data_IF_582881894154
#
_entry.id   IF_582881894154
#
_cell.length_a   1.000
_cell.length_b   1.000
_cell.length_c   1.000
_cell.angle_alpha   90.00
_cell.angle_beta   90.00
_cell.angle_gamma   90.00
#
_symmetry.space_group_name_H-M   'P 1'
#
loop_
_entity.id
_entity.type
_entity.pdbx_description
1 polymer ?
#
# COMPACT_ATOMS: atom_id res chain seq x y z
N UNK A 1 0.09 -17.64 31.82
CA UNK A 1 1.05 -16.80 30.81
C UNK A 1 1.10 -18.29 29.52
N UNK A 2 1.71 -19.64 29.60
CA UNK A 2 1.95 -20.09 28.03
C UNK A 2 0.61 -20.05 27.35
N UNK A 3 -0.34 -20.80 28.45
CA UNK A 3 -1.53 -20.59 27.58
C UNK A 3 -2.43 -20.07 26.75
N UNK A 4 -2.21 -18.53 27.11
CA UNK A 4 -2.59 -17.75 26.82
C UNK A 4 -1.79 -16.65 25.47
N UNK A 5 -0.94 -17.10 25.58
CA UNK A 5 0.12 -16.83 24.86
C UNK A 5 0.01 -17.73 23.40
N UNK A 6 -0.40 -19.04 23.78
CA UNK A 6 -0.71 -19.92 22.57
C UNK A 6 -1.89 -19.75 21.87
N UNK A 7 -3.05 -18.98 22.80
CA UNK A 7 -4.23 -18.78 22.76
C UNK A 7 -4.62 -18.03 21.24
N UNK A 8 -3.65 -16.31 21.61
CA UNK A 8 -3.16 -15.58 21.24
C UNK A 8 -2.74 -15.22 19.54
N UNK A 9 -1.80 -16.42 19.54
CA UNK A 9 -0.77 -16.92 18.37
C UNK A 9 -2.04 -17.49 17.72
N UNK A 10 -2.71 -18.45 17.86
CA UNK A 10 -3.21 -19.39 17.04
C UNK A 10 -4.52 -18.60 16.57
N UNK A 11 -4.77 -17.15 16.91
CA UNK A 11 -5.77 -16.28 16.46
C UNK A 11 -5.22 -15.22 15.68
N UNK A 12 -4.24 -15.00 15.59
CA UNK A 12 -3.13 -13.99 14.43
C UNK A 12 -3.36 -15.03 13.80
N UNK A 13 -2.48 -16.29 13.66
CA UNK A 13 -2.34 -17.25 12.57
C UNK A 13 -3.72 -17.42 11.21
N UNK A 14 -4.62 -17.73 12.43
CA UNK A 14 -6.39 -17.72 11.85
C UNK A 14 -6.68 -16.43 10.69
N UNK A 15 -6.63 -14.75 11.70
CA UNK A 15 -6.25 -13.78 11.01
C UNK A 15 -5.72 -14.00 9.61
N UNK A 16 -4.81 -13.90 10.04
CA UNK A 16 -3.70 -13.98 8.42
C UNK A 16 -3.86 -14.85 7.67
N UNK A 17 -4.11 -16.37 8.26
CA UNK A 17 -4.47 -17.02 7.19
C UNK A 17 -6.02 -16.78 6.04
N UNK A 18 -7.00 -15.93 6.44
CA UNK A 18 -8.12 -15.38 6.04
C UNK A 18 -7.55 -14.16 5.35
N UNK A 19 -6.90 -13.45 5.35
CA UNK A 19 -6.08 -11.88 4.77
C UNK A 19 -5.46 -12.68 3.66
N UNK A 20 -5.02 -13.64 3.92
CA UNK A 20 -3.93 -14.74 2.52
C UNK A 20 -4.57 -15.05 1.18
N UNK A 21 -5.92 -16.10 2.04
CA UNK A 21 -6.84 -16.16 0.81
C UNK A 21 -7.77 -15.68 0.18
N UNK A 22 -7.97 -14.36 0.84
CA UNK A 22 -8.25 -13.25 0.49
C UNK A 22 -7.79 -12.02 -0.62
N UNK A 23 -6.66 -12.03 -0.60
CA UNK A 23 -5.89 -11.98 -1.54
C UNK A 23 -5.54 -12.61 -2.67
N UNK A 24 -5.19 -13.94 -2.44
CA UNK A 24 -4.97 -15.10 -3.61
C UNK A 24 -6.03 -14.97 -4.77
N UNK A 25 -7.97 -15.12 -3.51
CA UNK A 25 -8.99 -15.25 -4.63
C UNK A 25 -9.35 -13.67 -5.18
N UNK A 26 -8.61 -12.89 -4.93
CA UNK A 26 -8.89 -10.90 -5.50
C UNK A 26 -7.68 -11.09 -6.58
N UNK A 27 -6.77 -11.58 -6.58
CA UNK A 27 -5.47 -11.74 -7.46
C UNK A 27 -5.75 -12.71 -8.76
N UNK A 28 -6.45 -13.78 -8.19
CA UNK A 28 -6.99 -15.22 -9.43
C UNK A 28 -8.40 -14.46 -10.16
N UNK A 29 -9.36 -13.89 -9.43
CA UNK A 29 -10.62 -13.64 -10.09
C UNK A 29 -11.44 -12.11 -9.34
N UNK A 30 -10.28 -11.43 -8.70
CA UNK A 30 -11.00 -10.10 -8.49
C UNK A 30 -11.54 -9.98 -7.20
N UNK A 31 -11.93 -8.67 -6.60
CA UNK A 31 -12.62 -8.39 -5.33
C UNK A 31 -14.20 -8.79 -5.06
N UNK A 32 -14.90 -8.44 -6.82
CA UNK A 32 -15.95 -9.11 -6.69
C UNK A 32 -16.27 -10.40 -6.47
N UNK A 33 -15.36 -11.53 -6.70
CA UNK A 33 -15.44 -12.95 -6.31
C UNK A 33 -15.20 -13.51 -4.51
N UNK A 34 -14.41 -12.40 -4.15
CA UNK A 34 -14.24 -12.50 -2.92
C UNK A 34 -15.42 -12.71 -1.81
N UNK A 35 -15.58 -13.54 -1.13
CA UNK A 35 -17.24 -13.94 -0.56
C UNK A 35 -16.76 -14.25 1.11
N UNK A 36 -16.79 -14.05 2.00
CA UNK A 36 -16.80 -14.94 3.32
C UNK A 36 -17.27 -16.10 3.74
N UNK A 37 -18.11 -16.82 2.59
CA UNK A 37 -18.05 -17.92 2.16
C UNK A 37 -17.16 -18.62 1.48
N UNK A 38 -16.83 -18.22 0.62
CA UNK A 38 -15.35 -18.61 -0.29
C UNK A 38 -14.57 -18.44 0.87
N UNK A 39 -14.17 -17.53 1.31
CA UNK A 39 -12.84 -17.46 2.13
C UNK A 39 -13.26 -18.60 3.28
N UNK A 40 -14.11 -19.11 4.09
CA UNK A 40 -13.98 -20.14 5.04
C UNK A 40 -13.92 -21.42 4.49
N UNK A 41 -14.58 -22.00 3.53
CA UNK A 41 -14.18 -23.04 2.78
C UNK A 41 -12.47 -23.39 2.53
N UNK A 42 -12.25 -21.88 2.01
CA UNK A 42 -10.83 -22.36 1.63
C UNK A 42 -9.71 -23.05 2.03
N UNK A 43 -10.11 -22.08 3.56
CA UNK A 43 -9.01 -22.41 4.62
C UNK A 43 -9.70 -23.32 6.02
N UNK A 44 -10.57 -23.98 5.50
CA UNK A 44 -11.00 -25.42 6.11
C UNK A 44 -11.91 -24.55 7.37
N UNK A 45 -12.52 -23.79 7.43
CA UNK A 45 -13.10 -23.48 8.47
C UNK A 45 -14.99 -22.83 8.20
N UNK A 46 -15.68 -22.97 9.04
CA UNK A 46 -16.99 -22.47 8.89
C UNK A 46 -17.46 -20.67 8.96
N UNK A 47 -18.07 -20.42 8.60
CA UNK A 47 -18.44 -18.68 8.54
C UNK A 47 -18.88 -18.54 9.58
N UNK A 48 -18.87 -18.74 10.89
CA UNK A 48 -19.30 -18.17 12.07
C UNK A 48 -17.84 -17.75 12.53
N UNK A 49 -16.62 -18.84 12.43
CA UNK A 49 -15.61 -18.45 12.74
C UNK A 49 -14.59 -17.81 11.74
N UNK A 50 -15.47 -17.03 10.88
CA UNK A 50 -14.61 -16.37 9.99
C UNK A 50 -15.35 -14.87 10.43
N UNK A 51 -16.57 -14.44 11.01
CA UNK A 51 -17.28 -13.53 11.52
C UNK A 51 -16.98 -13.37 12.91
N UNK A 52 -16.50 -14.52 13.92
CA UNK A 52 -15.76 -14.45 15.17
C UNK A 52 -14.22 -13.63 14.72
N UNK A 53 -13.55 -13.73 13.86
CA UNK A 53 -12.32 -12.88 13.66
C UNK A 53 -12.74 -11.61 12.82
N UNK A 54 -13.48 -11.11 11.84
CA UNK A 54 -13.99 -10.22 11.03
C UNK A 54 -15.52 -10.31 11.25
N UNK A 55 -15.78 -9.31 12.20
CA UNK A 55 -17.71 -9.21 12.72
C UNK A 55 -18.12 -8.30 11.42
N UNK A 56 -17.04 -7.75 10.62
CA UNK A 56 -18.14 -6.68 9.28
C UNK A 56 -17.75 -7.14 8.38
N UNK A 57 -17.14 -8.84 7.93
CA UNK A 57 -17.39 -9.32 7.01
C UNK A 57 -16.36 -9.40 5.56
N UNK A 58 -16.82 -8.94 4.66
CA UNK A 58 -15.88 -8.90 3.21
C UNK A 58 -15.34 -7.29 3.67
N UNK A 59 -15.86 -6.55 3.91
CA UNK A 59 -15.68 -4.62 4.38
C UNK A 59 -14.69 -4.76 5.40
N UNK A 60 -14.63 -5.68 6.22
CA UNK A 60 -13.51 -5.61 6.73
C UNK A 60 -12.22 -6.45 6.89
N UNK A 61 -12.83 -7.79 6.07
CA UNK A 61 -11.22 -8.36 5.44
C UNK A 61 -10.21 -7.48 4.16
N UNK A 62 -11.17 -6.22 3.69
CA UNK A 62 -11.26 -5.31 2.93
C UNK A 62 -9.78 -4.47 3.16
N UNK A 63 -10.66 -3.49 4.31
CA UNK A 63 -9.92 -2.70 5.18
C UNK A 63 -8.77 -3.14 5.48
N UNK A 64 -8.59 -4.55 6.14
CA UNK A 64 -7.42 -5.10 7.04
C UNK A 64 -6.61 -5.50 5.65
N UNK A 65 -6.61 -5.72 4.65
CA UNK A 65 -5.66 -5.74 3.47
C UNK A 65 -5.15 -4.99 3.29
N UNK A 66 -6.27 -3.44 2.69
CA UNK A 66 -5.33 -2.53 2.53
C UNK A 66 -4.95 -1.71 3.86
N UNK A 67 -4.75 -2.29 4.74
CA UNK A 67 -3.75 -1.18 5.91
C UNK A 67 -2.91 -1.70 5.98
N UNK A 68 -2.40 -3.59 5.76
CA UNK A 68 -1.47 -3.52 5.50
C UNK A 68 -0.69 -3.58 4.59
N UNK A 69 -1.41 -3.71 3.19
CA UNK A 69 -0.99 -2.92 2.37
C UNK A 69 -0.40 -1.40 2.29
N UNK A 70 -0.41 -0.64 2.79
CA UNK A 70 -0.24 0.43 3.08
C UNK A 70 0.92 0.30 3.62
N UNK A 71 1.18 -0.52 5.18
CA UNK A 71 2.36 -0.67 5.84
C UNK A 71 3.71 -1.54 4.72
N UNK A 72 3.37 -2.35 3.84
CA UNK A 72 4.06 -3.23 2.84
C UNK A 72 4.69 -1.83 2.17
N UNK A 73 3.79 -1.25 1.56
CA UNK A 73 4.10 -0.06 0.69
C UNK A 73 5.09 0.79 1.13
N UNK A 74 4.84 1.03 2.43
CA UNK A 74 5.73 2.00 3.21
C UNK A 74 6.89 1.49 3.48
N UNK A 75 6.65 0.13 3.78
CA UNK A 75 8.33 -0.46 3.95
C UNK A 75 9.36 -0.64 2.99
N UNK A 76 8.45 -1.07 2.14
CA UNK A 76 9.40 -0.99 0.10
C UNK A 76 10.08 0.47 -0.02
N UNK A 77 9.54 1.25 0.10
CA UNK A 77 9.80 2.37 -0.13
C UNK A 77 10.68 3.19 0.79
N UNK A 78 10.73 3.19 1.77
CA UNK A 78 11.89 3.01 3.30
C UNK A 78 13.24 2.48 2.86
N UNK A 79 13.17 1.25 2.59
CA UNK A 79 14.09 -0.04 2.18
C UNK A 79 14.92 0.89 1.18
N UNK A 80 14.36 1.25 -0.18
CA UNK A 80 14.58 1.69 -1.44
C UNK A 80 15.27 2.88 -1.14
N UNK A 81 14.65 3.73 -0.28
CA UNK A 81 15.17 5.26 0.10
C UNK A 81 16.98 5.10 0.61
N UNK A 82 16.69 3.76 2.06
CA UNK A 82 18.00 3.89 2.82
C UNK A 82 18.29 5.10 2.73
N UNK A 83 19.74 5.47 2.61
CA UNK A 83 20.73 6.67 2.82
C UNK A 83 20.90 7.51 1.83
N UNK A 84 19.72 7.22 0.43
CA UNK A 84 19.69 7.81 -0.40
C UNK A 84 19.30 9.40 -0.62
N UNK A 85 19.82 10.25 -1.16
CA UNK A 85 19.40 11.80 -0.95
C UNK A 85 19.10 12.58 -3.09
N UNK A 86 18.61 13.36 -2.93
CA UNK A 86 18.32 13.81 -4.19
C UNK A 86 17.59 13.03 -5.18
N UNK A 87 17.99 12.99 -6.26
CA UNK A 87 17.30 12.38 -7.69
C UNK A 87 17.77 10.94 -7.27
N UNK A 88 18.55 10.35 -6.87
CA UNK A 88 18.93 9.30 -6.91
C UNK A 88 17.74 8.18 -5.52
N UNK A 89 17.13 9.22 -4.67
CA UNK A 89 16.02 8.88 -3.70
C UNK A 89 14.99 8.63 -4.47
N UNK A 90 14.53 9.77 -5.04
CA UNK A 90 13.47 9.40 -6.37
C UNK A 90 12.95 8.69 -6.98
N UNK A 91 14.07 8.23 -8.01
CA UNK A 91 14.46 7.50 -8.65
C UNK A 91 14.35 5.96 -7.97
N UNK A 92 14.28 5.94 -6.71
CA UNK A 92 14.70 4.22 -5.94
C UNK A 92 13.12 3.85 -5.75
N UNK A 93 12.68 5.34 -4.51
CA UNK A 93 11.48 5.25 -4.14
C UNK A 93 9.98 5.54 -5.08
N UNK A 94 10.55 5.90 -6.26
CA UNK A 94 9.68 5.65 -7.59
C UNK A 94 9.72 4.16 -8.49
N UNK A 95 10.81 3.30 -8.28
CA UNK A 95 10.78 2.09 -8.53
C UNK A 95 10.15 1.05 -7.75
N UNK A 96 10.17 0.83 -6.38
CA UNK A 96 9.70 0.28 -5.64
C UNK A 96 8.39 0.16 -5.27
N UNK A 97 7.81 1.96 -5.57
CA UNK A 97 6.73 2.23 -5.58
C UNK A 97 5.60 1.48 -7.02
N UNK A 98 6.59 1.47 -8.29
CA UNK A 98 5.19 1.27 -8.81
C UNK A 98 6.02 -0.30 -9.53
N UNK A 99 6.37 -1.04 -8.75
CA UNK A 99 6.99 -2.65 -8.65
C UNK A 99 6.04 -3.04 -7.83
N UNK A 100 5.58 -2.36 -6.54
CA UNK A 100 4.57 -2.90 -5.22
C UNK A 100 3.15 -2.98 -6.62
N UNK A 101 2.68 -2.01 -7.31
CA UNK A 101 1.43 -2.10 -7.83
C UNK A 101 1.28 -3.12 -8.63
N UNK A 102 2.42 -3.43 -9.54
CA UNK A 102 2.43 -4.54 -10.71
C UNK A 102 2.41 -6.05 -9.87
N UNK A 103 3.48 -6.33 -8.65
CA UNK A 103 3.48 -7.46 -7.67
C UNK A 103 2.29 -8.06 -7.30
N UNK A 104 1.72 -6.83 -6.54
CA UNK A 104 0.46 -6.56 -5.96
C UNK A 104 -0.93 -6.02 -6.13
N UNK A 105 -1.33 -6.70 -7.99
CA UNK A 105 -2.49 -5.44 -8.16
C UNK A 105 -3.80 -5.34 -7.28
N UNK A 106 -4.31 -6.67 -7.05
CA UNK A 106 -5.31 -6.63 -6.31
C UNK A 106 -5.35 -6.01 -4.93
N UNK A 107 -3.99 -5.83 -3.87
CA UNK A 107 -3.68 -5.09 -2.78
C UNK A 107 -3.97 -4.04 -3.26
N UNK A 108 -3.22 -3.42 -3.92
CA UNK A 108 -3.12 -1.91 -4.61
C UNK A 108 -4.13 -1.52 -4.91
N UNK A 109 -5.04 -2.23 -5.78
CA UNK A 109 -6.80 -1.78 -6.05
C UNK A 109 -7.70 -1.41 -4.90
N UNK A 110 -7.55 -2.58 -3.83
CA UNK A 110 -7.98 -2.31 -2.19
C UNK A 110 -8.15 -0.85 -1.49
N UNK A 111 -6.66 -0.65 -1.63
CA UNK A 111 -5.89 0.23 -1.13
C UNK A 111 -6.22 1.60 -1.72
N UNK A 112 -6.75 2.33 -3.38
CA UNK A 112 -6.70 3.06 -3.62
C UNK A 112 -8.24 3.13 -4.84
N UNK A 113 -8.62 2.36 -5.16
CA UNK A 113 -10.00 2.14 -6.06
C UNK A 113 -10.56 1.32 -5.38
N UNK A 114 -11.42 0.82 -4.32
CA UNK A 114 -12.08 0.48 -3.39
C UNK A 114 -12.85 0.94 -2.73
N UNK A 115 -14.13 1.37 -2.53
CA UNK A 115 -14.57 1.93 -1.54
C UNK A 115 -14.39 1.41 0.14
N UNK A 116 -13.71 1.58 0.60
CA UNK A 116 -13.10 1.22 2.14
C UNK A 116 -12.88 2.52 3.03
N UNK A 117 -13.49 1.87 4.02
CA UNK A 117 -13.43 3.09 5.66
C UNK A 117 -11.91 3.54 5.64
N UNK A 118 -11.51 4.09 4.90
CA UNK A 118 -9.80 4.49 5.05
C UNK A 118 -9.91 6.11 4.52
N UNK A 119 -10.02 6.77 5.39
CA UNK A 119 -9.71 8.66 5.83
C UNK A 119 -8.39 8.62 5.26
N UNK A 120 -7.73 9.50 4.46
CA UNK A 120 -7.02 10.04 4.22
C UNK A 120 -7.17 11.76 4.29
N UNK A 121 -5.94 12.59 5.08
CA UNK A 121 -6.01 13.66 4.98
C UNK A 121 -6.97 14.13 6.06
N UNK A 122 -6.99 13.68 7.48
CA UNK A 122 -7.53 13.98 8.38
C UNK A 122 -6.94 13.75 9.62
N UNK A 123 -7.59 14.96 10.63
CA UNK A 123 -6.73 14.69 12.27
C UNK A 123 -6.68 13.37 12.60
N UNK A 124 -7.62 12.30 12.35
CA UNK A 124 -8.00 11.03 12.48
C UNK A 124 -7.24 9.95 11.74
N UNK A 125 -6.44 10.08 10.57
CA UNK A 125 -5.97 9.68 9.55
C UNK A 125 -4.69 8.57 10.33
N UNK A 126 -5.39 6.85 9.94
CA UNK A 126 -4.49 6.29 9.98
C UNK A 126 -3.11 5.89 10.72
N UNK A 127 -2.09 5.39 11.52
CA UNK A 127 -0.87 5.36 11.10
C UNK A 127 0.20 4.85 10.40
N UNK A 128 -0.69 3.74 9.78
CA UNK A 128 -0.43 3.03 8.30
C UNK A 128 -0.65 3.69 7.34
N UNK A 129 -1.35 4.59 7.09
CA UNK A 129 -1.56 5.48 5.85
C UNK A 129 -0.62 6.64 5.62
N UNK A 130 -0.20 7.39 6.76
CA UNK A 130 0.39 8.31 7.70
C UNK A 130 1.89 7.77 7.01
N UNK A 131 2.70 7.06 7.50
CA UNK A 131 3.67 6.06 6.88
C UNK A 131 4.07 6.21 5.82
N UNK A 132 3.14 5.91 4.93
CA UNK A 132 3.31 5.75 3.59
C UNK A 132 3.74 7.36 2.92
N UNK A 133 2.96 8.60 3.17
CA UNK A 133 2.93 9.82 3.17
C UNK A 133 4.41 9.95 3.47
N UNK A 134 4.75 9.80 4.79
CA UNK A 134 5.66 10.68 5.21
C UNK A 134 7.28 9.83 4.75
N UNK A 135 7.11 8.87 4.27
CA UNK A 135 8.13 8.45 3.19
C UNK A 135 8.42 8.63 1.91
N UNK A 136 7.42 9.01 1.17
CA UNK A 136 7.39 10.21 0.12
C UNK A 136 7.85 12.20 0.49
N UNK A 137 7.51 12.22 1.78
CA UNK A 137 7.81 13.68 2.25
C UNK A 137 9.48 13.63 2.26
N UNK A 138 9.76 12.63 3.11
CA UNK A 138 11.60 12.39 3.13
C UNK A 138 12.04 12.26 1.76
N UNK A 139 11.43 11.43 0.93
CA UNK A 139 11.90 11.23 -0.57
C UNK A 139 12.34 12.42 -1.05
N UNK A 140 11.27 13.54 -1.17
CA UNK A 140 11.78 14.54 -1.68
C UNK A 140 12.32 15.60 -1.18
N UNK A 141 12.32 15.70 0.35
CA UNK A 141 12.90 16.81 1.06
C UNK A 141 11.72 17.49 1.62
N UNK A 142 10.23 17.52 1.84
CA UNK A 142 9.09 18.06 1.95
C UNK A 142 9.30 18.39 3.47
N UNK A 143 9.97 19.15 3.74
CA UNK A 143 9.59 18.80 5.82
C UNK A 143 8.26 19.23 6.04
N UNK A 144 7.22 20.37 5.74
CA UNK A 144 6.32 20.38 6.01
C UNK A 144 5.09 19.43 5.14
N UNK A 145 5.43 18.46 4.70
CA UNK A 145 4.50 17.53 4.74
C UNK A 145 3.34 17.92 3.76
N UNK A 146 3.71 18.76 2.76
CA UNK A 146 2.61 19.51 2.31
C UNK A 146 2.33 19.35 0.49
N UNK A 147 1.60 20.34 0.13
CA UNK A 147 1.22 20.11 -1.69
C UNK A 147 2.17 19.22 -2.17
N UNK A 148 3.59 19.70 -2.05
CA UNK A 148 4.63 18.67 -3.19
C UNK A 148 4.59 17.37 -2.69
N UNK A 149 4.21 16.97 -1.62
CA UNK A 149 4.11 15.60 -1.35
C UNK A 149 3.02 14.91 -2.00
N UNK A 150 1.67 15.70 -1.80
CA UNK A 150 0.84 15.08 -2.84
C UNK A 150 0.96 14.76 -4.36
N UNK A 151 1.39 16.03 -5.01
CA UNK A 151 1.85 15.75 -6.11
C UNK A 151 2.70 15.23 -6.21
N UNK A 152 4.06 14.33 -5.82
CA UNK A 152 4.50 13.36 -6.22
C UNK A 152 3.68 12.56 -6.05
N UNK A 153 3.19 11.98 -5.23
CA UNK A 153 1.73 10.98 -4.82
C UNK A 153 1.00 10.84 -5.97
N UNK A 154 0.38 12.18 -6.28
CA UNK A 154 -0.48 11.65 -7.50
C UNK A 154 0.48 11.69 -8.73
N UNK A 155 1.76 11.81 -8.92
CA UNK A 155 2.45 11.51 -10.04
C UNK A 155 2.89 10.25 -10.42
N UNK A 156 3.03 9.35 -9.17
CA UNK A 156 3.18 7.85 -8.82
C UNK A 156 2.16 7.15 -9.21
N UNK A 157 0.84 7.49 -8.08
CA UNK A 157 -0.33 6.65 -8.47
C UNK A 157 -1.06 6.86 -9.94
N UNK A 158 -1.05 8.16 -10.68
CA UNK A 158 -1.33 8.33 -11.89
C UNK A 158 -0.24 7.24 -12.79
N UNK A 159 0.46 7.14 -12.37
CA UNK A 159 1.21 6.13 -13.58
C UNK A 159 1.27 5.08 -13.17
N UNK A 160 0.76 4.36 -11.72
CA UNK A 160 0.22 2.93 -11.90
C UNK A 160 -1.11 2.66 -12.54
N UNK A 161 -1.64 3.51 -12.40
CA UNK A 161 -3.15 3.64 -12.84
C UNK A 161 -2.97 3.67 -15.02
N UNK A 162 -2.49 4.11 -14.99
CA UNK A 162 -2.30 3.97 -16.58
C UNK A 162 -1.95 2.89 -16.98
N UNK A 163 -0.42 2.84 -16.47
CA UNK A 163 0.57 1.35 -16.88
C UNK A 163 -0.56 0.11 -16.43
N UNK A 164 -1.27 0.15 -15.29
CA UNK A 164 -2.20 -1.26 -15.11
C UNK A 164 -2.95 -1.16 -16.28
N UNK A 165 -3.90 0.22 -17.08
CA UNK A 165 -4.58 0.23 -17.92
C UNK A 165 -4.13 -0.24 -19.55
N UNK A 166 -2.76 -0.37 -19.61
CA UNK A 166 -2.39 -0.44 -20.79
C UNK A 166 -1.57 0.51 -21.45
N UNK A 167 -1.95 1.68 -20.73
CA UNK A 167 -2.19 3.27 -21.42
C UNK A 167 -0.71 3.60 -21.78
N UNK A 168 0.56 2.89 -21.31
CA UNK A 168 1.89 3.19 -21.41
C UNK A 168 2.58 2.07 -21.71
N UNK A 169 3.87 3.20 -22.56
CA UNK A 169 4.68 2.10 -23.18
C UNK A 169 5.27 1.09 -22.46
N UNK A 170 5.34 -0.25 -21.90
CA UNK A 170 6.48 -1.17 -21.03
C UNK A 170 7.57 -1.10 -21.27
N UNK A 171 8.29 -0.46 -22.71
CA UNK A 171 9.72 -0.41 -22.89
C UNK A 171 10.24 0.72 -22.03
N UNK A 172 9.25 2.08 -21.97
CA UNK A 172 9.68 3.54 -21.78
C UNK A 172 9.56 3.52 -19.89
N UNK A 173 9.67 2.22 -19.13
CA UNK A 173 9.76 2.23 -17.25
C UNK A 173 10.84 2.89 -17.11
N UNK A 174 11.85 2.81 -17.68
CA UNK A 174 12.89 3.18 -16.67
C UNK A 174 12.97 4.76 -17.15
N UNK A 175 12.85 5.10 -17.75
CA UNK A 175 12.97 6.07 -18.87
C UNK A 175 11.74 7.60 -17.71
N UNK A 176 10.59 6.50 -17.78
CA UNK A 176 9.37 7.55 -16.23
C UNK A 176 9.80 7.76 -15.02
N UNK A 177 10.64 6.50 -14.57
CA UNK A 177 11.73 7.00 -13.33
C UNK A 177 12.79 8.02 -13.73
N UNK A 178 13.32 8.17 -14.23
CA UNK A 178 14.51 9.14 -14.74
C UNK A 178 13.85 10.17 -14.41
N UNK A 179 12.76 10.14 -15.46
CA UNK A 179 11.77 11.66 -15.06
C UNK A 179 10.84 12.15 -13.74
N UNK A 180 11.06 11.07 -13.25
CA UNK A 180 10.21 11.35 -11.76
C UNK A 180 11.28 11.58 -10.97
N UNK A 181 12.35 11.72 -11.28
CA UNK A 181 13.61 11.54 -10.39
C UNK A 181 14.12 13.19 -10.74
N UNK A 182 14.29 13.69 -12.55
CA UNK A 182 14.42 14.56 -12.53
C UNK A 182 13.56 15.83 -12.10
N UNK A 183 12.26 16.07 -12.24
CA UNK A 183 11.37 16.84 -11.35
C UNK A 183 10.98 16.97 -10.08
N UNK A 184 11.03 15.89 -9.29
CA UNK A 184 11.02 15.68 -7.83
C UNK A 184 11.96 15.81 -7.12
N UNK A 185 12.96 15.58 -7.86
CA UNK A 185 14.06 15.75 -6.81
C UNK A 185 14.43 17.00 -6.04
N UNK A 186 15.17 17.31 -4.90
CA UNK A 186 14.98 18.61 -4.50
C UNK A 186 15.99 19.45 -4.93
N UNK A 187 15.59 20.81 -5.01
CA UNK A 187 16.65 21.39 -6.00
C UNK A 187 17.96 22.09 -4.81
N UNK A 188 19.30 21.63 -5.64
CA UNK A 188 20.14 21.93 -4.63
C UNK A 188 20.24 23.35 -4.50
N UNK A 189 20.06 23.76 -3.13
CA UNK A 189 19.89 25.40 -2.94
C UNK A 189 18.23 26.04 -1.90
N UNK A 190 17.07 24.84 -2.18
CA UNK A 190 16.67 25.69 -0.66
C UNK A 190 17.04 25.42 0.69
N UNK A 191 17.71 26.99 0.69
CA UNK A 191 17.64 27.40 2.03
C UNK A 191 16.11 26.92 3.29
N UNK A 192 16.56 26.24 4.20
CA UNK A 192 15.10 26.58 5.35
C UNK A 192 14.59 27.72 5.25
N UNK A 193 13.44 27.84 4.89
CA UNK A 193 12.73 29.16 5.19
C UNK A 193 12.71 29.53 6.51
N UNK A 194 13.39 30.39 7.14
CA UNK A 194 13.25 30.77 8.66
C UNK A 194 11.74 31.58 8.40
#
# INVERSE_FOLDING_TARGET
MAAQTNRQQRTEERRRRILDAARERADADGWAAVTTRHLADAIGYTQPVLYGHFPGGKSEIMLAVALEGFVDLAGQCRDALGRKRGRRAVEAVAAAYLRFSREHPAVYEVMFQLPIDARFASDDTRAELRAGFDVLADTIGDDDHGTATEVFWGALHGVCLLERAGRMRPTQRSQRITELGARFAPTAGAEPRS
#
